data_IF_617538150714
#
_entry.id   IF_617538150714
#
_cell.length_a   1.000
_cell.length_b   1.000
_cell.length_c   1.000
_cell.angle_alpha   90.00
_cell.angle_beta   90.00
_cell.angle_gamma   90.00
#
_symmetry.space_group_name_H-M   'P 1'
#
loop_
_entity.id
_entity.type
_entity.pdbx_description
1 polymer ?
#
# COMPACT_ATOMS: atom_id res chain seq x y z
N UNK A 1 -22.75 -26.68 7.40
CA UNK A 1 -22.59 -25.07 7.76
C UNK A 1 -21.46 -24.43 8.00
N UNK A 2 -21.11 -23.89 6.98
CA UNK A 2 -19.59 -23.75 7.41
C UNK A 2 -19.16 -22.19 7.40
N UNK A 3 -18.63 -22.43 8.43
CA UNK A 3 -17.99 -20.81 9.32
C UNK A 3 -17.16 -20.17 8.23
N UNK A 4 -18.05 -18.86 7.86
CA UNK A 4 -17.22 -18.06 7.03
C UNK A 4 -16.78 -17.35 7.99
N UNK A 5 -15.83 -17.75 8.51
CA UNK A 5 -14.50 -16.50 9.34
C UNK A 5 -14.01 -15.91 8.05
N UNK A 6 -14.66 -14.49 7.94
CA UNK A 6 -14.29 -13.42 7.27
C UNK A 6 -12.59 -13.16 7.79
N UNK A 7 -11.87 -13.82 7.34
CA UNK A 7 -10.53 -13.25 6.87
C UNK A 7 -10.88 -11.53 6.28
N UNK A 8 -10.20 -10.63 7.03
CA UNK A 8 -10.93 -9.59 6.09
C UNK A 8 -9.56 -9.48 5.22
N UNK A 9 -10.37 -8.77 4.16
CA UNK A 9 -9.80 -8.88 2.74
C UNK A 9 -8.59 -8.01 2.55
N UNK A 10 -7.04 -8.06 3.14
CA UNK A 10 -6.34 -6.82 2.55
C UNK A 10 -5.51 -7.81 1.58
N UNK A 11 -4.93 -6.56 0.69
CA UNK A 11 -4.17 -6.66 -0.35
C UNK A 11 -2.62 -6.71 -0.06
N UNK A 12 -2.43 -7.00 1.59
CA UNK A 12 -1.00 -7.12 1.78
C UNK A 12 -0.85 -6.40 2.97
N UNK A 13 0.77 -6.32 3.86
CA UNK A 13 1.01 -6.18 4.82
C UNK A 13 0.48 -4.62 4.98
N UNK A 14 1.40 -3.91 3.94
CA UNK A 14 1.31 -2.02 3.99
C UNK A 14 -0.73 -1.87 3.59
N UNK A 15 -1.36 -2.47 2.79
CA UNK A 15 -2.86 -2.07 3.40
C UNK A 15 -3.71 -2.26 4.67
N UNK A 16 -3.11 -3.49 5.61
CA UNK A 16 -3.02 -4.12 6.75
C UNK A 16 -2.33 -2.65 8.07
N UNK A 17 -1.74 -2.52 7.29
CA UNK A 17 -0.61 -1.29 8.63
C UNK A 17 -1.78 0.03 8.25
N UNK A 18 -2.11 0.87 6.85
CA UNK A 18 -2.91 1.48 6.72
C UNK A 18 -4.45 2.04 7.47
N UNK A 19 -4.42 0.54 7.82
CA UNK A 19 -6.12 0.42 7.78
C UNK A 19 -5.90 0.60 9.41
N UNK A 20 -4.58 -0.20 10.46
CA UNK A 20 -4.71 0.14 11.36
C UNK A 20 -4.02 1.80 12.24
N UNK A 21 -3.33 2.23 11.49
CA UNK A 21 -3.12 3.81 11.18
C UNK A 21 -4.09 4.65 11.28
N UNK A 22 -5.02 4.27 10.25
CA UNK A 22 -6.52 4.93 9.90
C UNK A 22 -7.77 4.79 11.62
N UNK A 23 -7.64 3.22 11.95
CA UNK A 23 -8.51 2.70 12.69
C UNK A 23 -8.02 3.62 14.31
N UNK A 24 -6.95 3.81 14.86
CA UNK A 24 -6.10 4.38 15.61
C UNK A 24 -6.20 5.96 15.41
N UNK A 25 -6.77 6.62 14.44
CA UNK A 25 -7.06 7.73 14.47
C UNK A 25 -5.75 8.47 13.95
N UNK A 26 -4.29 7.79 13.95
CA UNK A 26 -2.99 8.60 13.87
C UNK A 26 -2.79 8.93 11.93
N UNK A 27 -1.89 9.97 12.28
CA UNK A 27 -0.65 10.81 11.06
C UNK A 27 0.08 9.59 11.30
N UNK A 28 0.47 8.74 9.53
CA UNK A 28 1.29 8.05 8.93
C UNK A 28 2.51 8.65 9.70
N UNK A 29 3.27 8.01 10.24
CA UNK A 29 4.67 8.57 10.99
C UNK A 29 5.59 7.14 11.78
N UNK A 30 6.43 7.80 12.41
CA UNK A 30 7.39 6.19 12.60
C UNK A 30 6.94 6.48 14.12
N UNK A 31 6.24 7.15 15.10
CA UNK A 31 6.04 6.84 16.23
C UNK A 31 4.74 5.93 16.00
N UNK A 32 3.94 6.65 14.93
CA UNK A 32 2.10 5.90 14.78
C UNK A 32 2.60 4.60 14.59
N UNK A 33 3.87 3.78 13.56
CA UNK A 33 4.29 2.63 13.34
C UNK A 33 4.57 1.86 14.24
N UNK A 34 4.94 2.40 15.48
CA UNK A 34 5.55 2.11 16.83
C UNK A 34 4.44 1.74 17.62
N UNK A 35 3.45 2.69 17.51
CA UNK A 35 1.87 2.20 18.13
C UNK A 35 1.56 1.12 17.81
N UNK A 36 1.16 1.00 16.63
CA UNK A 36 0.47 0.14 15.51
C UNK A 36 0.88 -1.35 15.72
N UNK A 37 3.01 -1.46 16.23
CA UNK A 37 3.31 -2.47 15.30
C UNK A 37 2.87 -3.75 16.84
N UNK A 38 2.36 -3.37 17.89
CA UNK A 38 1.59 -4.67 18.37
C UNK A 38 0.38 -5.47 17.67
N UNK A 39 -0.79 -4.99 17.34
CA UNK A 39 -1.76 -4.88 16.59
C UNK A 39 -1.22 -5.76 15.37
N UNK A 40 -0.62 -4.90 14.72
CA UNK A 40 0.20 -5.82 13.70
C UNK A 40 0.37 -7.33 13.96
N UNK A 41 1.45 -7.37 14.57
CA UNK A 41 2.08 -8.67 15.28
C UNK A 41 1.00 -9.40 16.07
N UNK A 42 -0.54 -9.17 16.55
CA UNK A 42 -1.55 -9.44 17.03
C UNK A 42 -1.84 -10.31 15.75
N UNK A 43 -2.32 -9.50 14.39
CA UNK A 43 -3.10 -9.98 13.58
C UNK A 43 -2.32 -11.01 12.98
N UNK A 44 -1.27 -11.11 12.81
CA UNK A 44 0.14 -12.08 12.28
C UNK A 44 -0.30 -13.20 12.81
N UNK A 45 0.10 -13.08 14.33
CA UNK A 45 -0.24 -14.86 15.24
C UNK A 45 -1.98 -15.36 14.62
N UNK A 46 -2.46 -14.78 14.37
CA UNK A 46 -4.25 -14.99 13.82
C UNK A 46 -4.01 -15.58 12.51
N UNK A 47 -3.53 -14.92 11.48
CA UNK A 47 -3.01 -15.66 10.53
C UNK A 47 -2.14 -16.85 9.90
N UNK A 48 -1.73 -17.22 10.93
CA UNK A 48 -0.53 -18.52 11.30
C UNK A 48 -1.15 -19.96 10.61
N UNK A 49 -2.36 -19.82 10.28
CA UNK A 49 -3.33 -20.86 10.34
C UNK A 49 -3.31 -21.09 8.64
N UNK A 50 -2.71 -20.30 7.69
CA UNK A 50 -2.64 -19.80 6.36
C UNK A 50 -1.55 -19.68 5.65
N UNK A 51 -1.58 -20.06 4.45
CA UNK A 51 -0.56 -20.33 3.34
C UNK A 51 0.56 -19.54 4.24
N UNK A 52 1.86 -20.42 3.95
CA UNK A 52 3.09 -20.00 4.19
C UNK A 52 3.88 -19.18 3.68
N UNK A 53 3.74 -18.59 2.27
CA UNK A 53 3.93 -17.87 1.03
C UNK A 53 3.96 -16.49 1.23
N UNK A 54 2.33 -16.29 1.06
CA UNK A 54 1.39 -15.18 2.08
C UNK A 54 2.31 -14.75 3.44
N UNK A 55 2.77 -15.52 4.22
CA UNK A 55 3.04 -14.88 5.55
C UNK A 55 4.35 -14.32 4.99
N UNK A 56 5.35 -14.63 4.52
CA UNK A 56 6.58 -14.29 4.12
C UNK A 56 6.80 -12.41 4.42
N UNK A 57 5.90 -11.82 2.42
CA UNK A 57 5.87 -10.79 3.02
C UNK A 57 5.57 -10.13 4.39
N UNK A 58 4.51 -10.82 5.19
CA UNK A 58 4.19 -10.27 6.63
C UNK A 58 5.54 -10.01 7.37
N UNK A 59 6.21 -11.16 7.75
CA UNK A 59 7.45 -11.33 8.52
C UNK A 59 8.20 -10.08 8.27
N UNK A 60 8.68 -10.03 6.68
CA UNK A 60 9.82 -8.71 6.52
C UNK A 60 8.97 -7.26 6.94
N UNK A 61 7.90 -6.90 6.82
CA UNK A 61 7.27 -6.13 7.55
C UNK A 61 7.37 -5.65 8.81
N UNK A 62 7.33 -7.27 9.58
CA UNK A 62 7.26 -7.63 10.70
C UNK A 62 8.17 -6.85 11.70
N UNK A 63 8.89 -7.40 10.78
CA UNK A 63 10.87 -7.13 11.73
C UNK A 63 11.15 -5.65 11.56
N UNK A 64 10.26 -5.23 10.34
CA UNK A 64 10.93 -3.70 10.38
C UNK A 64 10.27 -2.95 11.17
N UNK A 65 8.96 -3.09 11.43
CA UNK A 65 8.07 -2.65 12.71
C UNK A 65 8.43 -2.72 14.95
N UNK A 66 9.36 -4.31 13.98
CA UNK A 66 9.80 -4.56 15.64
C UNK A 66 11.13 -3.48 15.85
N UNK A 67 11.60 -3.55 15.14
CA UNK A 67 13.29 -2.80 15.06
C UNK A 67 12.80 -1.24 14.69
N UNK A 68 11.67 -0.97 14.44
CA UNK A 68 11.65 0.58 14.82
C UNK A 68 10.89 1.13 16.26
N UNK A 69 9.86 -0.28 16.83
CA UNK A 69 9.69 0.27 17.79
C UNK A 69 10.74 0.01 18.96
N UNK A 70 11.70 -0.72 18.97
CA UNK A 70 12.94 -1.07 19.74
C UNK A 70 13.59 0.46 20.11
N UNK A 71 13.75 1.00 18.96
CA UNK A 71 14.38 2.55 18.74
C UNK A 71 13.92 3.53 19.34
N UNK A 72 12.24 3.28 19.37
CA UNK A 72 11.52 4.39 19.86
C UNK A 72 11.75 4.40 21.13
N UNK A 73 11.94 3.23 21.68
CA UNK A 73 11.71 3.13 23.49
C UNK A 73 12.96 3.23 24.29
N UNK A 74 14.26 2.82 23.20
CA UNK A 74 15.39 2.95 23.63
C UNK A 74 16.04 3.78 23.86
N UNK A 75 17.05 4.42 24.79
CA UNK A 75 17.50 5.80 24.46
C UNK A 75 18.54 5.88 23.43
N UNK A 76 18.56 7.36 22.73
CA UNK A 76 19.58 6.97 21.67
C UNK A 76 20.85 7.67 22.05
N UNK A 77 22.10 6.46 21.48
CA UNK A 77 23.41 6.84 21.71
C UNK A 77 23.80 8.13 21.30
N UNK A 78 24.94 8.67 22.10
CA UNK A 78 25.50 9.84 21.67
C UNK A 78 25.60 10.10 20.22
N UNK A 79 25.96 9.65 19.07
CA UNK A 79 25.98 9.47 17.99
C UNK A 79 24.58 8.67 17.03
N UNK A 80 24.23 9.92 16.14
CA UNK A 80 23.01 9.16 15.37
C UNK A 80 23.82 8.49 14.21
N UNK A 81 23.41 7.03 14.34
CA UNK A 81 23.78 6.38 13.22
C UNK A 81 22.67 6.69 11.93
N UNK A 82 23.38 7.42 10.59
CA UNK A 82 22.39 7.96 9.95
C UNK A 82 21.69 6.49 8.93
N UNK A 83 21.72 5.60 9.09
CA UNK A 83 21.03 4.47 8.77
C UNK A 83 19.70 4.26 9.24
N UNK A 84 19.54 4.58 10.53
CA UNK A 84 18.45 4.82 11.54
C UNK A 84 17.37 5.19 11.48
N UNK A 85 17.27 6.45 10.63
CA UNK A 85 15.91 6.92 10.33
C UNK A 85 15.51 6.57 8.94
N UNK A 86 16.52 6.18 8.30
CA UNK A 86 16.58 5.63 6.87
C UNK A 86 14.95 4.66 6.84
N UNK A 87 15.17 3.30 7.17
CA UNK A 87 14.31 2.30 7.27
C UNK A 87 12.81 2.77 8.05
N UNK A 88 12.81 4.03 9.22
CA UNK A 88 11.38 4.13 9.51
C UNK A 88 10.78 5.18 8.65
N UNK A 89 11.74 5.95 7.98
CA UNK A 89 11.22 6.84 6.87
C UNK A 89 11.08 6.88 5.34
N UNK A 90 11.56 5.26 5.13
CA UNK A 90 11.38 4.37 3.81
C UNK A 90 10.28 3.88 3.81
N UNK A 91 9.72 3.30 5.37
CA UNK A 91 8.24 3.07 5.14
C UNK A 91 7.33 3.69 5.33
N UNK A 92 7.59 4.84 6.00
CA UNK A 92 6.57 5.80 5.89
C UNK A 92 5.90 6.09 4.11
N UNK A 93 6.92 6.78 3.83
CA UNK A 93 7.03 7.10 2.14
C UNK A 93 6.49 5.84 1.63
N UNK A 94 6.80 4.58 1.22
CA UNK A 94 6.12 3.35 1.12
C UNK A 94 4.81 3.36 1.28
N UNK A 95 4.07 3.87 2.55
CA UNK A 95 2.62 4.08 2.92
C UNK A 95 2.10 5.11 1.88
N UNK A 96 2.87 6.03 2.59
CA UNK A 96 2.02 7.38 1.66
C UNK A 96 1.65 6.97 0.46
N UNK A 97 2.87 6.10 -0.28
CA UNK A 97 2.93 5.81 -1.93
C UNK A 97 1.99 5.10 -2.36
N UNK A 98 1.40 3.94 -1.36
CA UNK A 98 0.86 3.14 -1.11
C UNK A 98 -0.93 3.10 -1.76
N UNK A 99 -0.97 4.10 0.29
CA UNK A 99 -2.40 5.13 0.29
C UNK A 99 -2.81 6.24 -1.40
N UNK A 100 -2.15 6.80 -2.27
CA UNK A 100 -2.08 7.63 -2.87
C UNK A 100 -2.32 6.43 -4.30
N UNK A 101 -1.99 5.31 -4.65
CA UNK A 101 -2.01 4.45 -5.31
C UNK A 101 -3.65 3.89 -5.35
N UNK A 102 -3.82 3.98 -3.92
CA UNK A 102 -4.86 2.95 -3.63
C UNK A 102 -6.18 3.45 -4.14
N UNK A 103 -5.82 5.52 -3.64
CA UNK A 103 -7.00 6.15 -4.15
C UNK A 103 -6.97 6.76 -5.39
N UNK A 104 -6.31 6.60 -5.91
CA UNK A 104 -6.10 6.17 -7.61
C UNK A 104 -7.08 5.07 -8.20
N UNK A 105 -6.84 4.00 -7.85
CA UNK A 105 -7.60 2.80 -7.72
C UNK A 105 -8.83 2.84 -7.53
N UNK A 106 -9.30 3.38 -6.49
CA UNK A 106 -10.48 3.34 -6.50
C UNK A 106 -11.28 4.48 -6.75
N UNK A 107 -10.24 5.61 -7.55
CA UNK A 107 -10.87 6.70 -8.46
C UNK A 107 -11.38 5.80 -9.86
N UNK A 108 -10.41 4.78 -10.72
CA UNK A 108 -10.69 4.50 -11.57
C UNK A 108 -11.65 3.42 -11.61
N UNK A 109 -12.06 2.83 -10.46
CA UNK A 109 -12.66 2.16 -10.19
C UNK A 109 -14.72 2.41 -10.37
N UNK A 110 -14.49 3.63 -9.77
CA UNK A 110 -15.71 4.09 -9.90
C UNK A 110 -16.01 4.99 -10.73
N UNK A 111 -15.02 5.45 -11.81
CA UNK A 111 -15.03 5.88 -13.48
C UNK A 111 -15.71 4.45 -13.95
N UNK A 112 -15.14 3.30 -13.91
CA UNK A 112 -14.88 1.99 -14.70
C UNK A 112 -17.09 1.80 -14.37
N UNK A 113 -17.98 1.49 -12.83
CA UNK A 113 -18.92 1.35 -12.28
C UNK A 113 -20.08 2.83 -12.99
N UNK A 114 -19.33 3.91 -13.32
CA UNK A 114 -20.05 4.46 -13.87
C UNK A 114 -20.18 4.84 -15.80
N UNK A 115 -19.75 3.65 -15.61
CA UNK A 115 -19.69 3.50 -17.54
C UNK A 115 -18.57 4.16 -18.04
N UNK A 116 -18.32 5.18 -17.35
CA UNK A 116 -17.10 6.36 -18.07
C UNK A 116 -16.31 5.86 -19.06
N UNK A 117 -16.44 5.32 -19.98
CA UNK A 117 -15.59 4.45 -21.07
C UNK A 117 -15.06 5.25 -22.43
N UNK A 118 -13.99 5.18 -22.64
CA UNK A 118 -13.51 5.56 -23.74
C UNK A 118 -13.45 4.91 -25.11
N UNK A 119 -13.85 4.60 -26.26
CA UNK A 119 -14.15 4.10 -27.20
C UNK A 119 -13.43 4.72 -28.50
N UNK A 120 -12.37 4.09 -28.95
CA UNK A 120 -11.05 4.63 -29.84
C UNK A 120 -12.18 4.55 -31.09
N UNK A 121 -12.33 5.53 -31.93
CA UNK A 121 -12.58 5.69 -33.21
C UNK A 121 -11.27 5.32 -34.20
N UNK A 122 -11.52 3.97 -34.35
CA UNK A 122 -11.54 3.34 -35.83
C UNK A 122 -11.45 3.59 -37.05
N UNK A 123 -11.77 5.56 -37.23
CA UNK A 123 -12.37 5.80 -38.48
C UNK A 123 -11.42 6.19 -39.17
N UNK A 124 -10.92 5.63 -40.66
CA UNK A 124 -9.94 5.45 -42.15
C UNK A 124 -9.88 7.40 -42.02
N UNK A 125 -8.49 7.72 -41.82
CA UNK A 125 -8.32 8.69 -42.21
C UNK A 125 -8.50 9.14 -43.51
N UNK A 126 -9.70 10.43 -43.96
CA UNK A 126 -10.01 10.47 -45.00
C UNK A 126 -8.72 10.89 -45.85
N UNK A 127 -8.66 10.22 -46.67
CA UNK A 127 -6.74 10.70 -47.62
C UNK A 127 -7.83 12.18 -48.20
N UNK A 128 -6.78 13.29 -47.99
CA UNK A 128 -7.28 14.41 -48.97
C UNK A 128 -6.90 14.25 -50.43
N UNK A 129 -7.96 14.55 -51.25
CA UNK A 129 -8.20 13.99 -52.92
C UNK A 129 -6.78 14.39 -53.29
N UNK A 130 -6.09 14.06 -53.94
CA UNK A 130 -4.23 14.36 -54.58
C UNK A 130 -4.70 15.07 -56.25
N UNK A 131 -4.57 16.24 -55.53
CA UNK A 131 -5.18 17.69 -56.80
C UNK A 131 -3.72 17.31 -57.64
N UNK A 132 -4.00 16.76 -59.10
CA UNK A 132 -3.39 16.51 -59.99
C UNK A 132 -2.62 17.78 -60.78
N UNK A 133 -1.50 18.35 -60.89
CA UNK A 133 -1.48 19.77 -61.44
C UNK A 133 -1.42 19.32 -63.04
N UNK A 134 -2.10 20.76 -63.61
CA UNK A 134 -2.36 20.66 -65.12
C UNK A 134 -0.72 20.29 -66.04
N UNK A 135 -0.77 19.60 -67.27
CA UNK A 135 -0.28 19.07 -68.15
C UNK A 135 0.40 20.64 -68.61
#
# INVERSE_FOLDING_TARGET
MGYSVQLDTFEGPLDLLLRLIEKAELDITTISLARVTDQYLAYIRELDRIEPDLLADFLVVAAKLIWIKSRALLPQPPQPQEEEEDVGQDLVRQLEEYRRYKAASEHLREREEMGLRCHVRAAPLIARPRVLPPG
#
